data_IF_594225329319
#
_entry.id   IF_594225329319
#
_cell.length_a   1.000
_cell.length_b   1.000
_cell.length_c   1.000
_cell.angle_alpha   90.00
_cell.angle_beta   90.00
_cell.angle_gamma   90.00
#
_symmetry.space_group_name_H-M   'P 1'
#
loop_
_entity.id
_entity.type
_entity.pdbx_description
1 polymer ?
#
# COMPACT_ATOMS: atom_id res chain seq x y z
N UNK A 1 33.97 57.95 -24.33
CA UNK A 1 33.31 56.31 -24.56
C UNK A 1 33.12 55.73 -23.31
N UNK A 2 31.25 55.54 -23.17
CA UNK A 2 30.75 54.91 -22.20
C UNK A 2 30.43 53.51 -22.45
N UNK A 3 30.99 52.18 -22.05
CA UNK A 3 30.34 51.33 -22.23
C UNK A 3 29.48 50.72 -21.09
N UNK A 4 27.73 50.58 -22.16
CA UNK A 4 26.82 50.06 -21.65
C UNK A 4 26.76 48.33 -21.06
N UNK A 5 26.92 48.09 -19.35
CA UNK A 5 26.85 46.97 -19.04
C UNK A 5 25.53 46.48 -19.00
N UNK A 6 25.19 45.54 -20.14
CA UNK A 6 23.71 45.32 -19.86
C UNK A 6 23.75 43.91 -18.94
N UNK A 7 22.73 43.85 -17.58
CA UNK A 7 22.34 43.38 -16.74
C UNK A 7 21.51 42.16 -17.50
N UNK A 8 22.23 40.88 -17.78
CA UNK A 8 21.58 39.86 -17.79
C UNK A 8 20.79 38.91 -16.96
N UNK A 9 19.64 39.27 -16.52
CA UNK A 9 18.84 38.94 -15.55
C UNK A 9 17.86 37.49 -16.48
N UNK A 10 19.19 36.25 -15.11
CA UNK A 10 19.50 35.28 -15.05
C UNK A 10 17.91 34.86 -14.49
N UNK A 11 16.35 34.40 -15.23
CA UNK A 11 15.57 33.70 -14.54
C UNK A 11 15.30 32.53 -14.33
N UNK A 12 15.78 32.01 -13.16
CA UNK A 12 16.07 30.81 -11.93
C UNK A 12 14.08 30.55 -12.03
N UNK A 13 13.58 29.75 -12.82
CA UNK A 13 12.42 29.40 -12.54
C UNK A 13 13.10 27.66 -12.41
N UNK A 14 13.01 27.90 -11.07
CA UNK A 14 13.63 26.81 -10.50
C UNK A 14 11.97 26.03 -10.16
N UNK A 15 12.31 25.01 -11.17
CA UNK A 15 10.90 23.82 -11.74
C UNK A 15 11.33 22.70 -10.01
N UNK A 16 10.65 23.15 -8.97
CA UNK A 16 10.93 22.32 -7.81
C UNK A 16 9.83 20.39 -8.35
N UNK A 17 10.91 19.83 -9.05
CA UNK A 17 10.39 18.49 -8.97
C UNK A 17 10.41 18.32 -7.86
N UNK A 18 8.92 18.18 -7.46
CA UNK A 18 8.39 17.10 -6.49
C UNK A 18 8.74 15.96 -6.68
N UNK A 19 9.58 15.07 -6.52
CA UNK A 19 9.23 14.07 -6.36
C UNK A 19 8.67 13.21 -5.59
N UNK A 20 7.41 13.33 -6.28
CA UNK A 20 6.85 12.30 -5.35
C UNK A 20 7.12 11.06 -5.22
N UNK A 21 7.88 10.42 -3.79
CA UNK A 21 7.83 9.24 -3.95
C UNK A 21 6.89 8.33 -3.72
N UNK A 22 6.97 7.37 -4.60
CA UNK A 22 6.22 6.40 -4.71
C UNK A 22 6.54 5.59 -3.33
N UNK A 23 5.31 5.72 -2.62
CA UNK A 23 5.00 5.74 -1.22
C UNK A 23 5.50 3.70 -1.58
N UNK A 24 6.75 2.96 -0.93
CA UNK A 24 6.55 1.92 -1.00
C UNK A 24 5.68 0.98 0.28
N UNK A 25 4.73 0.63 -1.05
CA UNK A 25 3.56 -0.33 -0.90
C UNK A 25 4.56 -1.39 0.78
N UNK A 26 3.55 -1.45 2.05
CA UNK A 26 4.43 -2.63 2.58
C UNK A 26 3.50 -3.72 2.79
N UNK A 27 1.62 -3.92 1.87
CA UNK A 27 1.75 -5.21 1.57
C UNK A 27 1.31 -5.56 0.12
N UNK A 28 1.81 -6.55 -0.44
CA UNK A 28 1.52 -7.23 -1.88
C UNK A 28 1.00 -8.86 -1.71
N UNK A 29 0.02 -8.64 -3.27
CA UNK A 29 -0.67 -10.00 -3.15
C UNK A 29 -0.29 -11.35 -2.67
N UNK A 30 1.01 -11.45 -3.00
CA UNK A 30 1.95 -12.96 -2.62
C UNK A 30 2.28 -12.62 -1.03
N UNK A 31 2.15 -11.95 -0.61
CA UNK A 31 1.97 -11.92 1.18
C UNK A 31 1.44 -13.42 1.60
N UNK A 32 2.17 -14.08 2.53
CA UNK A 32 0.92 -15.22 3.36
C UNK A 32 0.18 -14.73 4.28
N UNK A 33 -0.97 -14.89 4.14
CA UNK A 33 -2.03 -14.48 5.49
C UNK A 33 -1.44 -14.65 6.64
N UNK A 34 -1.21 -16.16 7.35
CA UNK A 34 -0.79 -16.47 8.66
C UNK A 34 0.04 -15.47 8.80
N UNK A 35 1.11 -15.04 8.44
CA UNK A 35 2.31 -14.17 8.57
C UNK A 35 1.73 -12.55 9.08
N UNK A 36 0.76 -12.39 8.01
CA UNK A 36 -0.06 -10.40 8.42
C UNK A 36 -0.69 -10.69 9.84
N UNK A 37 -1.44 -11.87 9.91
CA UNK A 37 -2.60 -11.88 11.05
C UNK A 37 -1.73 -11.93 11.96
N UNK A 38 -0.38 -13.05 12.96
CA UNK A 38 0.92 -12.62 13.57
C UNK A 38 1.43 -11.63 14.01
N UNK A 39 1.70 -10.78 12.57
CA UNK A 39 2.74 -9.33 12.67
C UNK A 39 1.56 -8.15 12.98
N UNK A 40 0.61 -8.13 12.60
CA UNK A 40 -0.20 -6.66 12.58
C UNK A 40 -2.03 -7.33 13.25
N UNK A 41 -2.17 -6.46 14.69
CA UNK A 41 -2.71 -6.48 15.13
C UNK A 41 -4.09 -5.59 14.13
N UNK A 42 -5.62 -6.57 13.95
CA UNK A 42 -6.69 -5.86 13.37
C UNK A 42 -6.68 -6.62 11.88
N UNK A 43 -5.39 -7.34 11.21
CA UNK A 43 -5.62 -7.94 10.37
C UNK A 43 -6.62 -9.22 10.63
N UNK A 44 -6.76 -10.08 11.49
CA UNK A 44 -7.26 -11.10 11.49
C UNK A 44 -9.12 -10.71 11.35
N UNK A 45 -9.68 -9.04 12.06
CA UNK A 45 -10.97 -8.28 12.40
C UNK A 45 -10.76 -8.65 10.78
N UNK A 46 -9.95 -7.67 10.21
CA UNK A 46 -10.66 -7.65 8.65
C UNK A 46 -10.96 -9.29 7.84
N UNK A 47 -9.96 -9.57 7.99
CA UNK A 47 -9.83 -10.76 7.26
C UNK A 47 -11.45 -11.77 7.66
N UNK A 48 -11.83 -11.69 8.94
CA UNK A 48 -13.29 -12.23 9.34
C UNK A 48 -14.04 -11.70 8.60
N UNK A 49 -14.06 -10.31 8.64
CA UNK A 49 -15.12 -9.76 8.21
C UNK A 49 -15.55 -9.92 6.55
N UNK A 50 -14.48 -10.07 5.59
CA UNK A 50 -14.56 -10.72 4.49
C UNK A 50 -14.76 -12.02 4.06
N UNK A 51 -14.80 -13.14 5.47
CA UNK A 51 -15.50 -14.36 5.09
C UNK A 51 -16.70 -14.58 5.66
N UNK A 52 -17.69 -13.48 5.49
CA UNK A 52 -18.89 -13.70 6.28
C UNK A 52 -19.74 -14.96 6.08
N UNK A 53 -19.77 -15.38 4.99
CA UNK A 53 -20.02 -16.92 4.70
C UNK A 53 -19.64 -18.31 4.54
N UNK A 54 -18.20 -18.11 4.83
CA UNK A 54 -17.28 -19.17 4.10
C UNK A 54 -16.87 -19.76 5.81
N UNK A 55 -17.01 -21.47 6.48
CA UNK A 55 -16.25 -22.22 7.43
C UNK A 55 -14.83 -21.96 6.93
N UNK A 56 -14.11 -21.13 6.51
CA UNK A 56 -12.75 -21.19 6.49
C UNK A 56 -12.10 -21.85 7.93
N UNK A 57 -11.93 -22.94 7.92
CA UNK A 57 -10.49 -23.46 8.94
C UNK A 57 -9.63 -22.78 8.67
N UNK A 58 -8.94 -21.86 9.09
CA UNK A 58 -7.61 -21.40 8.73
C UNK A 58 -6.57 -22.33 10.07
N UNK A 59 -6.57 -23.61 9.86
CA UNK A 59 -5.81 -23.85 10.64
C UNK A 59 -4.43 -24.43 10.24
N UNK A 60 -3.85 -23.71 8.59
CA UNK A 60 -2.83 -24.05 8.42
C UNK A 60 -2.64 -22.41 7.79
N UNK A 61 -3.08 -21.28 7.32
CA UNK A 61 -3.19 -20.48 6.93
C UNK A 61 -1.78 -20.19 6.05
N UNK A 62 -1.45 -21.32 5.24
CA UNK A 62 -0.25 -20.84 4.51
C UNK A 62 -0.81 -21.16 2.94
N UNK A 63 -1.40 -19.80 2.52
CA UNK A 63 -1.45 -18.96 1.70
C UNK A 63 -1.40 -17.69 1.24
N UNK A 64 -1.52 -17.44 0.33
CA UNK A 64 -1.18 -15.80 -0.03
C UNK A 64 -2.73 -15.05 0.18
N UNK A 65 -2.38 -13.51 0.13
CA UNK A 65 -3.40 -12.67 -0.19
C UNK A 65 -4.20 -12.67 -0.88
N UNK A 66 -3.47 -13.08 -2.44
CA UNK A 66 -4.20 -13.88 -3.98
C UNK A 66 -4.88 -14.77 -3.48
N UNK A 67 -4.76 -16.29 -2.89
CA UNK A 67 -5.45 -16.88 -2.94
C UNK A 67 -6.46 -16.55 -1.85
N UNK A 68 -6.81 -16.09 -0.98
CA UNK A 68 -7.94 -15.44 -0.14
C UNK A 68 -8.54 -14.70 -0.87
N UNK A 69 -8.34 -14.21 -1.43
CA UNK A 69 -9.06 -13.40 -2.67
C UNK A 69 -10.14 -14.06 -3.29
N UNK A 70 -9.56 -14.92 -4.42
CA UNK A 70 -9.80 -15.98 -5.00
C UNK A 70 -10.69 -16.94 -4.03
N UNK A 71 -10.35 -17.73 -3.09
CA UNK A 71 -11.47 -18.38 -1.86
C UNK A 71 -12.30 -17.66 -1.38
N UNK A 72 -12.22 -16.28 -0.88
CA UNK A 72 -13.51 -15.69 -0.57
C UNK A 72 -14.43 -14.93 -1.13
N UNK A 73 -13.69 -14.66 -2.75
CA UNK A 73 -14.67 -13.94 -3.78
C UNK A 73 -14.64 -12.55 -3.52
N UNK A 74 -13.50 -11.66 -2.31
CA UNK A 74 -13.51 -10.70 -2.30
C UNK A 74 -12.20 -9.81 -2.81
N UNK A 75 -12.72 -8.48 -3.55
CA UNK A 75 -11.97 -7.96 -4.56
C UNK A 75 -10.65 -7.59 -3.66
N UNK A 76 -9.59 -8.32 -4.25
CA UNK A 76 -8.11 -8.09 -4.16
C UNK A 76 -7.37 -6.71 -4.00
N UNK A 77 -7.76 -5.98 -5.06
CA UNK A 77 -7.20 -4.46 -5.15
C UNK A 77 -7.94 -3.60 -3.79
N UNK A 78 -9.07 -3.95 -3.32
CA UNK A 78 -9.75 -3.25 -2.11
C UNK A 78 -9.10 -3.90 -0.62
N UNK A 79 -9.46 -5.58 -0.57
CA UNK A 79 -8.44 -6.17 0.30
C UNK A 79 -6.48 -5.44 0.66
N UNK A 80 -5.98 -5.25 -0.50
CA UNK A 80 -4.65 -4.91 -0.44
C UNK A 80 -4.55 -3.28 0.13
N UNK A 81 -5.78 -2.80 0.02
CA UNK A 81 -5.74 -1.37 0.26
C UNK A 81 -6.48 -1.13 1.61
N UNK A 82 -7.00 -2.13 2.26
CA UNK A 82 -7.33 -2.12 3.57
C UNK A 82 -6.61 -2.62 3.82
N UNK A 83 -5.77 -3.70 4.15
CA UNK A 83 -4.27 -4.18 4.41
C UNK A 83 -3.54 -3.25 4.90
N UNK A 84 -2.63 -2.25 3.53
CA UNK A 84 -2.07 -0.99 3.64
C UNK A 84 -2.29 -0.54 4.51
N UNK A 85 -3.71 0.30 4.76
CA UNK A 85 -4.15 1.46 6.09
C UNK A 85 -3.95 0.30 7.14
N UNK A 86 -4.15 -0.80 7.48
CA UNK A 86 -3.64 -1.68 8.87
C UNK A 86 -2.15 -1.35 8.96
N UNK A 87 -1.83 -1.97 8.18
CA UNK A 87 -0.27 -2.30 8.20
C UNK A 87 0.48 -1.15 8.28
N UNK A 88 -0.07 0.28 7.80
CA UNK A 88 0.97 1.77 7.94
C UNK A 88 0.26 2.47 9.44
N UNK A 89 -0.56 1.68 10.23
CA UNK A 89 -1.11 1.90 11.23
C UNK A 89 -1.70 3.44 11.02
N UNK A 90 -2.75 3.56 9.91
CA UNK A 90 -3.65 4.68 9.64
C UNK A 90 -5.20 4.44 9.79
N UNK A 91 -5.21 3.15 10.66
CA UNK A 91 -6.38 3.09 11.48
C UNK A 91 -6.80 3.49 13.09
#
# INVERSE_FOLDING_TARGET
MAKHNQRRVHSFKESTKVSMKKRKKLINARMNVGLLMRKYKGVDDLLFSKTSNLDIVFEDMDFSIEEFSDITGCDLEELLEELELIVSGRV
#
